data_IF_795428515297
#
_entry.id   IF_795428515297
#
_cell.length_a   1.000
_cell.length_b   1.000
_cell.length_c   1.000
_cell.angle_alpha   90.00
_cell.angle_beta   90.00
_cell.angle_gamma   90.00
#
_symmetry.space_group_name_H-M   'P 1'
#
loop_
_entity.id
_entity.type
_entity.pdbx_description
1 polymer ?
#
# COMPACT_ATOMS: atom_id res chain seq x y z
N UNK A 1 15.59 -18.62 5.89
CA UNK A 1 15.96 -18.99 3.88
C UNK A 1 14.49 -18.56 3.15
N UNK A 2 14.69 -18.44 2.57
CA UNK A 2 13.51 -18.06 1.13
C UNK A 2 13.97 -19.33 0.49
N UNK A 3 12.92 -20.11 0.90
CA UNK A 3 12.73 -21.50 -0.31
C UNK A 3 11.62 -20.98 -1.97
N UNK A 4 12.27 -21.32 -2.65
CA UNK A 4 11.75 -21.32 -4.17
C UNK A 4 10.24 -21.88 -3.78
N UNK A 5 9.48 -20.78 -4.13
CA UNK A 5 7.71 -20.87 -4.19
C UNK A 5 7.48 -20.40 -2.89
N UNK A 6 8.25 -20.02 -2.05
CA UNK A 6 7.60 -18.93 -0.49
C UNK A 6 7.23 -18.07 -1.29
N UNK A 7 6.29 -17.51 -0.82
CA UNK A 7 4.91 -16.94 -1.46
C UNK A 7 4.83 -15.92 -0.12
N UNK A 8 4.39 -14.24 -0.60
CA UNK A 8 4.33 -13.47 0.12
C UNK A 8 2.73 -13.31 0.20
N UNK A 9 2.28 -13.62 1.37
CA UNK A 9 0.51 -14.12 2.08
C UNK A 9 0.46 -13.25 2.94
N UNK A 10 -0.42 -13.02 2.65
CA UNK A 10 -1.86 -11.62 3.40
C UNK A 10 -3.13 -12.06 3.88
N UNK A 11 -3.55 -11.17 4.44
CA UNK A 11 -5.27 -11.81 5.03
C UNK A 11 -5.53 -9.87 5.00
N UNK A 12 -6.85 -10.35 3.76
CA UNK A 12 -7.43 -8.78 3.51
C UNK A 12 -8.01 -8.31 5.15
N UNK A 13 -7.62 -7.07 5.45
CA UNK A 13 -7.92 -6.35 6.47
C UNK A 13 -9.10 -5.27 6.10
N UNK A 14 -9.08 -5.13 5.25
CA UNK A 14 -9.69 -3.79 4.46
C UNK A 14 -9.75 -3.43 2.87
N UNK A 15 -11.02 -3.63 2.04
CA UNK A 15 -10.62 -3.01 0.61
C UNK A 15 -10.73 -1.85 0.96
N UNK A 16 -9.74 -1.19 -0.09
CA UNK A 16 -9.91 0.40 -0.09
C UNK A 16 -10.89 0.50 -1.70
N UNK A 17 -10.52 0.41 -2.43
CA UNK A 17 -11.16 0.30 -3.22
C UNK A 17 -10.45 -0.99 -4.42
N UNK A 18 -10.54 -1.46 -5.87
CA UNK A 18 -10.47 -2.23 -6.58
C UNK A 18 -8.82 -2.43 -7.10
N UNK A 19 -7.75 -1.69 -6.30
CA UNK A 19 -6.68 -1.82 -6.75
C UNK A 19 -5.65 -1.23 -5.51
N UNK A 20 -6.38 -1.27 -4.22
CA UNK A 20 -5.81 -0.87 -2.89
C UNK A 20 -6.49 -1.47 -1.94
N UNK A 21 -5.35 -2.15 -1.54
CA UNK A 21 -6.04 -3.02 0.00
C UNK A 21 -5.33 -3.04 1.21
N UNK A 22 -6.18 -2.69 2.63
CA UNK A 22 -5.39 -3.33 3.63
C UNK A 22 -4.86 -4.95 3.92
N UNK A 23 -3.88 -5.33 4.19
CA UNK A 23 -3.45 -6.90 4.60
C UNK A 23 -2.88 -6.84 5.49
N UNK A 24 -2.98 -8.04 6.27
CA UNK A 24 -2.31 -8.40 7.43
C UNK A 24 -1.37 -9.66 6.74
N UNK A 25 0.03 -9.19 7.47
CA UNK A 25 0.90 -9.96 7.00
C UNK A 25 0.86 -11.25 7.72
N UNK A 26 0.88 -12.48 7.34
CA UNK A 26 1.32 -13.46 7.76
C UNK A 26 2.09 -14.31 8.80
N UNK A 27 3.09 -13.46 8.39
CA UNK A 27 4.59 -13.77 9.79
C UNK A 27 4.66 -13.39 10.76
N UNK A 28 4.36 -11.93 10.63
CA UNK A 28 4.89 -10.66 11.16
C UNK A 28 2.88 -9.77 12.15
N UNK A 29 2.02 -10.20 11.18
CA UNK A 29 0.78 -10.25 11.78
C UNK A 29 0.87 -8.19 11.62
N UNK A 30 1.81 -7.79 11.07
CA UNK A 30 1.40 -6.13 10.97
C UNK A 30 0.53 -6.01 9.15
N UNK A 31 0.08 -4.83 9.57
CA UNK A 31 -0.65 -4.05 8.71
C UNK A 31 0.23 -3.38 7.47
N UNK A 32 -0.38 -3.72 6.27
CA UNK A 32 0.54 -2.95 5.38
C UNK A 32 -0.63 -2.61 4.10
N UNK A 33 -0.37 -1.68 3.71
CA UNK A 33 -1.24 -1.37 2.29
C UNK A 33 -0.13 -1.82 1.26
N UNK A 34 -1.27 -2.69 0.66
CA UNK A 34 -0.99 -3.38 -0.53
C UNK A 34 -1.86 -2.37 -1.41
N UNK A 35 -0.75 -2.34 -2.78
CA UNK A 35 -1.33 -1.36 -4.24
C UNK A 35 -1.30 -2.21 -5.59
N UNK A 36 -2.11 -2.59 -6.42
CA UNK A 36 -1.67 -3.29 -7.56
C UNK A 36 -3.09 -3.75 -8.34
N UNK A 37 -3.29 -4.16 -9.53
CA UNK A 37 -4.34 -3.75 -10.52
C UNK A 37 -4.86 -4.84 -10.40
N UNK A 38 -6.26 -4.46 -9.60
CA UNK A 38 -7.47 -5.40 -9.67
C UNK A 38 -7.00 -6.53 -8.25
N UNK A 39 -5.98 -5.65 -7.58
CA UNK A 39 -5.81 -7.02 -6.46
C UNK A 39 -6.89 -6.68 -5.18
N UNK A 40 -7.46 -5.57 -5.34
CA UNK A 40 -8.58 -5.42 -4.29
C UNK A 40 -9.86 -6.21 -4.80
N UNK A 41 -10.15 -6.40 -6.51
CA UNK A 41 -11.46 -6.70 -6.90
C UNK A 41 -11.99 -8.33 -6.49
N UNK A 42 -12.90 -8.12 -6.41
CA UNK A 42 -13.70 -9.89 -5.40
C UNK A 42 -13.44 -9.59 -4.29
N UNK A 43 -12.38 -9.14 -3.33
CA UNK A 43 -11.88 -9.64 -2.27
C UNK A 43 -12.73 -9.19 -1.10
N UNK A 44 -12.82 -9.99 -0.18
CA UNK A 44 -13.63 -10.16 0.89
C UNK A 44 -12.47 -10.34 2.42
N UNK A 45 -12.90 -9.51 3.42
CA UNK A 45 -12.15 -9.54 4.73
C UNK A 45 -12.07 -10.93 5.25
N UNK A 46 -10.70 -10.86 5.21
CA UNK A 46 -9.82 -12.16 5.99
C UNK A 46 -9.85 -13.23 4.72
N UNK A 47 -9.98 -12.72 3.81
CA UNK A 47 -9.81 -13.69 2.05
C UNK A 47 -8.22 -13.48 2.33
N UNK A 48 -7.31 -14.76 1.82
CA UNK A 48 -6.06 -14.50 1.60
C UNK A 48 -5.49 -14.16 0.30
N UNK A 49 -4.59 -13.81 0.24
CA UNK A 49 -3.90 -13.07 -1.05
C UNK A 49 -2.54 -13.39 -1.20
N UNK A 50 -1.81 -13.44 -2.63
CA UNK A 50 -0.61 -13.56 -2.29
C UNK A 50 0.19 -12.13 -3.16
N UNK A 51 1.15 -11.35 -3.22
CA UNK A 51 1.03 -10.20 -3.63
C UNK A 51 2.24 -10.95 -4.77
N UNK A 52 1.73 -9.76 -6.34
CA UNK A 52 2.29 -10.15 -7.16
C UNK A 52 3.53 -9.37 -7.62
N UNK A 53 4.15 -9.81 -8.68
CA UNK A 53 5.09 -9.28 -9.31
C UNK A 53 4.35 -7.85 -9.75
N UNK A 54 4.91 -6.38 -9.48
CA UNK A 54 3.94 -5.12 -9.86
C UNK A 54 3.50 -4.67 -9.13
N UNK A 55 2.88 -5.25 -7.75
CA UNK A 55 2.23 -4.85 -6.54
C UNK A 55 3.16 -4.23 -5.62
N UNK A 56 2.78 -3.21 -5.34
CA UNK A 56 3.55 -2.38 -4.57
C UNK A 56 3.04 -2.45 -2.47
N UNK A 57 4.06 -3.02 -1.99
CA UNK A 57 3.35 -3.19 -0.34
C UNK A 57 4.07 -1.48 0.48
N UNK A 58 3.27 -1.48 1.36
CA UNK A 58 3.80 0.18 2.35
C UNK A 58 3.71 -0.38 3.63
N UNK A 59 4.70 0.11 4.09
CA UNK A 59 4.30 -0.30 5.83
C UNK A 59 3.19 0.68 6.52
N UNK A 60 2.00 0.14 7.59
CA UNK A 60 1.52 1.09 7.97
C UNK A 60 1.82 1.17 9.04
N UNK A 61 3.51 1.07 9.75
CA UNK A 61 3.53 1.23 11.33
C UNK A 61 4.33 2.35 11.10
N UNK A 62 4.84 3.02 10.14
CA UNK A 62 5.27 4.70 10.67
C UNK A 62 4.24 5.92 10.94
N UNK A 63 4.82 6.39 11.84
CA UNK A 63 3.94 7.53 11.90
C UNK A 63 5.12 8.63 11.77
N UNK A 64 4.35 9.87 11.89
CA UNK A 64 4.99 11.46 11.68
C UNK A 64 4.26 12.84 12.09
N UNK A 65 4.86 13.66 12.38
CA UNK A 65 4.02 14.83 12.33
C UNK A 65 2.36 15.05 11.95
N UNK A 66 2.17 14.70 10.98
CA UNK A 66 0.98 14.66 10.39
C UNK A 66 -0.03 13.39 10.43
N UNK A 67 0.38 12.40 11.52
CA UNK A 67 -0.38 11.25 11.80
C UNK A 67 0.22 9.81 11.39
N UNK A 68 -0.13 8.87 11.96
CA UNK A 68 0.22 7.50 11.44
C UNK A 68 -0.37 7.36 9.81
N UNK A 69 0.84 6.21 9.17
CA UNK A 69 0.36 5.82 7.93
C UNK A 69 -1.12 5.02 7.46
N UNK A 70 -1.05 4.75 9.02
CA UNK A 70 -2.36 3.18 8.92
C UNK A 70 -4.05 4.62 8.56
N UNK A 71 -3.94 5.50 9.67
CA UNK A 71 -4.73 6.96 9.56
C UNK A 71 -4.59 7.92 8.51
N UNK A 72 -4.02 7.82 7.87
CA UNK A 72 -3.58 8.64 6.50
C UNK A 72 -4.46 7.86 5.44
N UNK A 73 -4.19 6.76 5.40
CA UNK A 73 -4.43 5.37 4.45
C UNK A 73 -6.11 4.89 4.12
N UNK A 74 -6.41 5.37 5.39
CA UNK A 74 -7.70 5.21 5.39
C UNK A 74 -8.34 6.27 5.54
N UNK A 75 -8.41 7.29 5.61
CA UNK A 75 -8.94 8.64 5.78
C UNK A 75 -8.78 9.41 4.23
N UNK A 76 -7.48 9.33 3.74
CA UNK A 76 -7.52 9.87 2.16
C UNK A 76 -8.30 8.74 1.35
N UNK A 77 -9.34 9.65 -0.07
CA UNK A 77 -9.80 8.95 -0.81
C UNK A 77 -8.87 7.72 -1.39
N UNK A 78 -8.72 6.88 -2.06
CA UNK A 78 -7.84 5.69 -2.56
C UNK A 78 -7.17 6.04 -3.82
N UNK A 79 -8.06 7.24 -4.46
CA UNK A 79 -7.59 7.19 -6.18
C UNK A 79 -6.21 8.23 -5.45
N UNK A 80 -5.97 9.35 -4.82
CA UNK A 80 -4.94 9.92 -4.44
C UNK A 80 -3.66 8.99 -3.86
N UNK A 81 -4.02 7.87 -3.19
CA UNK A 81 -3.15 6.99 -2.98
C UNK A 81 -2.00 6.22 -4.18
N UNK A 82 -3.41 6.08 -5.34
CA UNK A 82 -2.61 5.49 -5.87
C UNK A 82 -2.18 6.85 -7.80
N UNK A 83 -2.69 7.64 -7.36
CA UNK A 83 -1.74 8.93 -8.02
C UNK A 83 -0.31 8.93 -7.50
N UNK A 84 -0.36 9.42 -6.04
CA UNK A 84 0.77 9.43 -5.34
C UNK A 84 1.99 8.00 -5.76
N UNK A 85 1.18 6.63 -5.98
CA UNK A 85 2.52 5.59 -5.92
C UNK A 85 2.40 5.92 -7.27
N UNK A 86 2.19 6.35 -8.34
CA UNK A 86 2.35 6.40 -10.06
C UNK A 86 3.56 7.64 -9.83
N UNK A 87 3.17 8.48 -9.19
CA UNK A 87 4.26 9.13 -9.32
C UNK A 87 5.49 8.72 -8.27
N UNK A 88 5.38 8.25 -7.92
CA UNK A 88 6.80 7.61 -6.93
C UNK A 88 7.42 6.32 -7.78
N UNK A 89 6.45 5.76 -8.66
CA UNK A 89 6.92 4.69 -9.60
C UNK A 89 7.76 5.43 -10.66
N UNK A 90 7.54 6.86 -11.22
CA UNK A 90 8.16 7.48 -12.17
C UNK A 90 9.24 8.01 -12.06
N UNK A 91 9.17 8.35 -10.51
CA UNK A 91 10.51 9.01 -9.82
C UNK A 91 11.52 7.90 -9.56
N UNK A 92 11.38 6.98 -9.58
CA UNK A 92 12.10 5.63 -8.89
C UNK A 92 12.80 5.87 -10.48
N UNK A 93 12.18 5.77 -11.88
CA UNK A 93 13.04 5.83 -12.92
C UNK A 93 14.49 6.74 -13.19
N UNK A 94 14.08 7.94 -12.45
CA UNK A 94 15.46 8.91 -12.61
C UNK A 94 16.12 8.90 -11.44
N UNK A 95 15.39 8.80 -10.36
CA UNK A 95 16.12 8.77 -8.89
C UNK A 95 16.51 7.74 -8.27
N UNK A 96 17.59 7.48 -7.40
CA UNK A 96 17.93 6.29 -6.86
C UNK A 96 17.08 6.18 -5.41
N UNK A 97 17.24 5.96 -4.58
CA UNK A 97 17.05 5.29 -3.33
C UNK A 97 15.63 6.47 -2.57
N UNK A 98 14.81 6.19 -3.29
CA UNK A 98 13.46 7.05 -3.12
C UNK A 98 13.09 6.56 -1.56
N UNK A 99 12.36 7.49 -0.61
CA UNK A 99 12.18 7.08 0.26
C UNK A 99 10.45 6.43 0.16
N UNK A 100 9.64 5.50 -0.34
CA UNK A 100 8.35 5.35 -0.66
C UNK A 100 7.26 5.38 0.41
N UNK A 101 7.92 6.29 2.11
CA UNK A 101 7.22 6.33 3.04
C UNK A 101 6.58 7.73 3.14
N UNK A 102 6.59 8.24 1.70
CA UNK A 102 6.39 9.82 1.22
C UNK A 102 5.12 9.52 0.77
N UNK A 103 4.62 8.24 0.35
CA UNK A 103 3.18 8.59 -0.16
C UNK A 103 2.39 9.23 0.64
N UNK A 104 2.41 8.39 1.58
CA UNK A 104 1.16 8.98 2.72
C UNK A 104 0.96 10.59 2.74
N UNK A 105 2.12 11.52 2.95
CA UNK A 105 1.97 12.86 3.09
C UNK A 105 1.94 13.21 1.94
N UNK A 106 2.42 12.97 0.55
CA UNK A 106 1.83 13.34 -0.82
C UNK A 106 0.29 13.28 -1.33
N UNK A 107 0.24 12.41 -0.79
CA UNK A 107 -1.57 11.73 -1.17
C UNK A 107 -2.10 13.00 -0.12
N UNK A 108 -2.01 12.92 1.04
CA UNK A 108 -2.66 13.73 1.91
C UNK A 108 -2.82 14.81 1.45
N UNK A 109 -1.48 15.79 0.88
CA UNK A 109 -1.12 16.76 -0.09
C UNK A 109 -1.80 16.60 -1.18
N UNK A 110 -2.34 16.04 -2.03
CA UNK A 110 -3.04 16.01 -3.15
C UNK A 110 -4.51 16.08 -3.16
N UNK A 111 -5.16 15.02 -2.28
CA UNK A 111 -6.47 15.33 -1.63
C UNK A 111 -6.81 16.87 -0.99
N UNK A 112 -6.14 17.44 -0.40
CA UNK A 112 -5.49 18.89 -0.21
C UNK A 112 -5.74 19.89 -1.24
N UNK A 113 -5.08 19.82 -2.14
CA UNK A 113 -5.17 20.49 -3.08
C UNK A 113 -5.90 20.57 -4.52
N UNK A 114 -7.04 19.55 -4.56
CA UNK A 114 -8.06 19.55 -5.56
C UNK A 114 -8.85 19.74 -5.04
#
# INVERSE_FOLDING_TARGET
>A
MVTHGDKIMYRISKVLNHNTVIGIHADDNQEYLVMGKGIGFGKKVSERFEVRDGDTVYSLQATSNRGNAKELATSIQPIYLEIANEILDEAEKVFQNIDRAVLFPMADHLEYAV
#
